data_IF_897282807377
#
_entry.id   IF_897282807377
#
_cell.length_a   1.000
_cell.length_b   1.000
_cell.length_c   1.000
_cell.angle_alpha   90.00
_cell.angle_beta   90.00
_cell.angle_gamma   90.00
#
_symmetry.space_group_name_H-M   'P 1'
#
loop_
_entity.id
_entity.type
_entity.pdbx_description
1 polymer ?
#
# COMPACT_ATOMS: atom_id res chain seq x y z
N UNK A 1 -1.62 10.69 1.13
CA UNK A 1 -1.22 10.64 2.79
C UNK A 1 0.19 9.51 3.05
N UNK A 2 0.88 10.09 3.91
CA UNK A 2 2.10 9.24 4.56
C UNK A 2 2.39 9.03 5.45
N UNK A 3 3.02 8.21 6.26
CA UNK A 3 3.00 8.37 7.91
C UNK A 3 4.45 7.14 8.48
N UNK A 4 4.68 7.52 8.99
CA UNK A 4 5.77 6.66 9.24
C UNK A 4 5.34 5.64 10.36
N UNK A 5 6.35 4.25 10.41
CA UNK A 5 5.19 3.59 11.76
C UNK A 5 6.65 2.88 12.20
N UNK A 6 6.85 2.50 13.16
CA UNK A 6 7.70 1.87 14.02
C UNK A 6 7.21 -0.04 14.04
N UNK A 7 7.75 -0.72 13.50
CA UNK A 7 7.25 -2.09 13.37
C UNK A 7 7.87 -3.18 13.52
N UNK A 8 7.70 -4.43 14.08
CA UNK A 8 8.38 -5.75 13.62
C UNK A 8 8.38 -6.02 12.38
N UNK A 9 7.46 -6.17 11.81
CA UNK A 9 6.70 -6.79 10.70
C UNK A 9 7.64 -6.05 9.05
N UNK A 10 8.01 -6.79 8.35
CA UNK A 10 8.17 -6.17 6.93
C UNK A 10 7.57 -5.30 6.44
N UNK A 11 8.24 -4.69 5.28
CA UNK A 11 7.36 -3.78 4.22
C UNK A 11 6.10 -4.98 3.33
N UNK A 12 6.34 -6.18 3.54
CA UNK A 12 5.19 -7.09 2.69
C UNK A 12 4.37 -7.56 3.28
N UNK A 13 4.84 -8.18 4.81
CA UNK A 13 3.31 -8.02 5.99
C UNK A 13 3.03 -6.93 6.53
N UNK A 14 3.27 -5.46 6.75
CA UNK A 14 2.20 -4.38 6.61
C UNK A 14 1.97 -3.86 5.21
N UNK A 15 2.27 -4.38 3.86
CA UNK A 15 1.51 -4.21 2.91
C UNK A 15 0.51 -4.98 2.36
N UNK A 16 0.65 -6.36 2.89
CA UNK A 16 -0.45 -7.31 2.79
C UNK A 16 -1.88 -6.96 3.95
N UNK A 17 -1.64 -6.51 5.25
CA UNK A 17 -2.21 -6.35 6.22
C UNK A 17 -2.90 -4.93 6.01
N UNK A 18 -2.80 -3.58 5.43
CA UNK A 18 -3.28 -2.45 4.55
C UNK A 18 -3.73 -3.00 3.55
N UNK A 19 -3.46 -3.80 2.12
CA UNK A 19 -4.37 -4.10 1.55
C UNK A 19 -4.96 -4.80 1.67
N UNK A 20 -5.68 -5.71 3.08
CA UNK A 20 -6.57 -6.96 3.39
C UNK A 20 -7.83 -5.07 3.31
N UNK A 21 -6.77 -4.29 4.27
CA UNK A 21 -8.39 -3.13 4.27
C UNK A 21 -8.66 -2.48 3.45
N UNK A 22 -8.07 -2.18 2.35
CA UNK A 22 -8.32 -1.79 0.52
C UNK A 22 -9.55 -3.30 0.63
N UNK A 23 -9.48 -4.08 0.20
CA UNK A 23 -10.16 -5.39 -0.30
C UNK A 23 -11.62 -5.00 0.74
N UNK A 24 -11.51 -5.12 1.97
CA UNK A 24 -12.58 -4.80 2.67
C UNK A 24 -13.49 -3.78 2.79
N UNK A 25 -12.93 -2.90 1.98
CA UNK A 25 -13.81 -1.32 1.68
C UNK A 25 -13.98 -1.52 0.02
N UNK A 26 -14.17 -2.24 -0.44
CA UNK A 26 -14.64 -2.76 -1.94
C UNK A 26 -13.71 -2.30 -2.56
N UNK A 27 -12.51 -2.16 -2.61
CA UNK A 27 -11.35 -2.45 -3.94
C UNK A 27 -10.88 -3.30 -4.49
N UNK A 28 -10.62 -3.03 -5.41
CA UNK A 28 -10.04 -4.37 -6.28
C UNK A 28 -8.72 -4.48 -6.64
N UNK A 29 -8.13 -5.56 -5.86
CA UNK A 29 -6.71 -5.47 -6.65
C UNK A 29 -6.21 -5.15 -8.22
N UNK A 30 -5.49 -4.64 -8.69
CA UNK A 30 -4.66 -4.52 -9.97
C UNK A 30 -3.71 -5.53 -10.26
N UNK A 31 -2.81 -5.47 -8.65
CA UNK A 31 -1.68 -5.29 -9.40
C UNK A 31 -1.01 -5.37 -8.32
N UNK A 32 0.10 -5.86 -7.73
CA UNK A 32 1.12 -6.10 -6.60
C UNK A 32 2.52 -6.82 -6.97
N UNK A 33 3.55 -6.27 -6.02
CA UNK A 33 5.01 -6.40 -5.73
C UNK A 33 5.55 -6.47 -4.62
N UNK A 34 6.48 -7.41 -4.27
CA UNK A 34 7.41 -7.39 -3.30
C UNK A 34 8.49 -7.01 -4.05
N UNK A 35 9.67 -6.16 -3.55
CA UNK A 35 10.93 -5.85 -4.08
C UNK A 35 11.81 -5.86 -2.90
N UNK A 36 12.49 -6.28 -2.45
CA UNK A 36 13.57 -6.27 -1.23
C UNK A 36 12.93 -5.47 -0.06
N UNK A 37 13.07 -4.10 0.36
CA UNK A 37 12.91 -3.20 1.55
C UNK A 37 11.71 -2.57 0.65
N UNK A 38 11.12 -3.14 -0.65
CA UNK A 38 9.81 -2.41 -0.75
C UNK A 38 8.41 -3.30 -1.41
N UNK A 39 7.16 -2.87 -0.61
CA UNK A 39 5.97 -3.43 -1.36
C UNK A 39 4.87 -2.98 -1.28
N UNK A 40 4.10 -3.27 -2.43
CA UNK A 40 2.96 -2.44 -2.85
C UNK A 40 1.82 -3.58 -3.61
N UNK A 41 1.03 -2.51 -3.43
CA UNK A 41 -0.28 -2.40 -4.25
C UNK A 41 -1.05 -1.67 -5.00
N UNK A 42 -1.41 -1.66 -6.21
CA UNK A 42 -2.74 -0.90 -7.17
C UNK A 42 -4.27 -1.20 -6.95
N UNK A 43 -5.07 -0.51 -6.72
CA UNK A 43 -6.42 -1.14 -6.44
C UNK A 43 -7.14 -0.30 -8.00
N UNK A 44 -8.40 -0.24 -8.09
CA UNK A 44 -9.58 0.04 -8.28
C UNK A 44 -10.36 0.25 -8.01
N UNK A 45 -11.89 1.00 -8.12
CA UNK A 45 -13.14 0.93 -6.89
C UNK A 45 -14.32 1.21 -8.59
N UNK A 46 -14.79 0.99 -8.83
CA UNK A 46 -16.09 0.81 -9.91
C UNK A 46 -15.52 1.79 -11.15
N UNK A 47 -14.16 1.44 -11.48
CA UNK A 47 -13.72 1.55 -13.17
C UNK A 47 -13.32 3.31 -12.89
N UNK A 48 -13.98 4.24 -12.21
CA UNK A 48 -13.75 5.14 -11.37
C UNK A 48 -12.92 5.86 -10.60
N UNK A 49 -12.12 5.27 -10.21
CA UNK A 49 -11.02 5.53 -8.83
C UNK A 49 -9.71 4.32 -8.82
N UNK A 50 -8.35 4.76 -8.66
CA UNK A 50 -7.29 4.20 -9.04
C UNK A 50 -6.42 4.28 -7.35
N UNK A 51 -6.07 3.38 -6.96
CA UNK A 51 -5.15 3.84 -5.69
C UNK A 51 -3.91 3.53 -5.64
N UNK A 52 -2.77 3.66 -5.24
CA UNK A 52 -1.43 2.75 -4.55
C UNK A 52 -1.32 2.83 -3.19
N UNK A 53 -1.08 1.58 -2.25
CA UNK A 53 -0.59 1.51 -1.48
C UNK A 53 0.96 0.79 -1.70
N UNK A 54 2.11 1.52 -1.14
CA UNK A 54 3.47 1.52 -1.30
C UNK A 54 4.26 1.64 0.45
N UNK A 55 4.80 0.36 0.41
CA UNK A 55 5.47 0.10 1.98
C UNK A 55 7.31 0.35 1.81
N UNK A 56 7.98 1.32 2.24
CA UNK A 56 9.42 1.11 2.23
C UNK A 56 9.77 1.10 3.47
N UNK A 57 10.75 0.12 3.61
CA UNK A 57 11.71 0.24 4.88
C UNK A 57 12.76 1.50 4.70
N UNK A 58 12.77 1.83 5.72
CA UNK A 58 13.60 3.11 5.98
C UNK A 58 15.25 2.84 6.34
N UNK A 59 16.56 3.32 5.93
CA UNK A 59 17.26 3.46 6.63
C UNK A 59 16.89 3.23 8.16
N UNK A 60 16.19 3.73 8.67
CA UNK A 60 16.47 3.75 10.48
C UNK A 60 15.82 2.00 10.71
N UNK A 61 16.56 1.48 11.31
CA UNK A 61 15.96 0.27 11.68
C UNK A 61 14.51 0.26 12.51
N UNK A 62 14.15 -0.58 12.38
CA UNK A 62 12.33 -0.95 12.73
C UNK A 62 11.80 0.04 11.82
N UNK A 63 11.98 0.61 11.12
CA UNK A 63 11.23 2.21 10.60
C UNK A 63 10.77 1.89 8.83
N UNK A 64 9.55 2.36 8.87
CA UNK A 64 8.60 1.71 7.57
C UNK A 64 7.92 3.54 7.35
N UNK A 65 7.83 3.59 6.14
CA UNK A 65 7.07 4.61 5.34
C UNK A 65 5.67 4.03 4.93
N UNK A 66 4.46 4.13 5.26
CA UNK A 66 3.54 3.76 4.88
C UNK A 66 2.98 4.62 3.64
N UNK A 67 3.04 4.57 2.18
CA UNK A 67 2.07 5.74 1.54
C UNK A 67 0.96 5.11 1.05
N UNK A 68 -0.20 5.74 0.93
CA UNK A 68 -1.32 5.31 0.49
C UNK A 68 -2.03 6.64 -0.47
N UNK A 69 -2.59 6.52 -1.73
CA UNK A 69 -2.93 7.57 -1.92
C UNK A 69 -4.15 6.81 -2.67
N UNK A 70 -5.27 7.58 -3.05
CA UNK A 70 -6.25 7.27 -4.08
C UNK A 70 -6.52 8.45 -5.15
N UNK A 71 -7.14 8.45 -6.21
CA UNK A 71 -7.34 9.18 -7.35
C UNK A 71 -8.38 8.99 -8.04
N UNK A 72 -9.24 10.02 -8.95
CA UNK A 72 -10.09 9.71 -9.85
C UNK A 72 -9.76 9.29 -10.80
N UNK A 73 -9.96 7.89 -11.62
CA UNK A 73 -9.56 7.90 -13.18
C UNK A 73 -10.80 8.21 -13.92
N UNK A 74 -9.77 9.84 -14.85
CA UNK A 74 -10.90 10.74 -15.36
C UNK A 74 -11.78 9.87 -16.47
N UNK A 75 -12.64 10.78 -17.11
CA UNK A 75 -13.06 10.43 -18.22
C UNK A 75 -12.55 11.48 -19.23
#
# INVERSE_FOLDING_TARGET
MWFELVSTDNAAELERFYREQFLEAGWELVDQGTEGAAAWSRFRKQDEWGAMLLVIETLKPGTRVVFAMATRLGR
#
